data_IF_257509209603
#
_entry.id   IF_257509209603
#
_cell.length_a   1.000
_cell.length_b   1.000
_cell.length_c   1.000
_cell.angle_alpha   90.00
_cell.angle_beta   90.00
_cell.angle_gamma   90.00
#
_symmetry.space_group_name_H-M   'P 1'
#
loop_
_entity.id
_entity.type
_entity.pdbx_description
1 polymer ?
#
# COMPACT_ATOMS: atom_id res chain seq x y z
N UNK A 1 -12.66 31.19 -30.38
CA UNK A 1 -12.13 30.47 -31.94
C UNK A 1 -10.72 30.64 -31.92
N UNK A 2 -9.66 29.13 -32.03
CA UNK A 2 -8.75 29.53 -32.82
C UNK A 2 -7.30 29.93 -32.70
N UNK A 3 -6.43 29.42 -31.75
CA UNK A 3 -5.09 28.66 -32.22
C UNK A 3 -4.17 29.26 -32.95
N UNK A 4 -3.33 28.65 -32.74
CA UNK A 4 -1.62 28.93 -33.26
C UNK A 4 -0.64 30.10 -32.82
N UNK A 5 0.39 29.82 -32.69
CA UNK A 5 1.62 28.98 -32.82
C UNK A 5 3.24 29.72 -32.71
N UNK A 6 3.93 29.14 -32.34
CA UNK A 6 5.29 29.34 -32.47
C UNK A 6 6.23 28.20 -31.61
N UNK A 7 6.61 27.45 -32.54
CA UNK A 7 7.68 25.86 -32.38
C UNK A 7 8.97 27.03 -32.00
N UNK A 8 9.61 26.74 -30.92
CA UNK A 8 10.91 26.96 -30.74
C UNK A 8 11.79 25.69 -30.30
N UNK A 9 12.15 24.91 -31.31
CA UNK A 9 13.53 23.80 -31.31
C UNK A 9 14.53 24.78 -30.54
N UNK A 10 15.22 23.90 -29.36
CA UNK A 10 16.35 24.14 -28.77
C UNK A 10 16.58 22.98 -27.98
N UNK A 11 17.67 22.04 -28.76
CA UNK A 11 18.71 21.40 -27.82
C UNK A 11 18.75 20.26 -26.92
N UNK A 12 18.48 19.03 -27.44
CA UNK A 12 19.23 17.76 -26.45
C UNK A 12 20.33 18.50 -25.75
N UNK A 13 19.57 18.60 -24.45
CA UNK A 13 20.44 17.55 -23.00
C UNK A 13 20.02 16.65 -22.75
N UNK A 14 20.88 15.58 -22.86
CA UNK A 14 20.83 14.35 -21.76
C UNK A 14 20.29 14.35 -20.73
N UNK A 15 18.85 14.20 -20.83
CA UNK A 15 18.28 13.82 -19.28
C UNK A 15 18.98 12.47 -18.90
N UNK A 16 19.95 12.63 -18.09
CA UNK A 16 20.52 11.61 -17.35
C UNK A 16 19.24 11.06 -16.35
N UNK A 17 18.61 10.04 -16.90
CA UNK A 17 17.38 8.96 -16.33
C UNK A 17 17.91 8.85 -14.27
N UNK A 18 16.82 9.94 -14.18
CA UNK A 18 16.42 9.79 -13.05
C UNK A 18 16.40 8.90 -12.86
N UNK A 19 16.55 7.33 -12.61
CA UNK A 19 15.41 6.61 -11.57
C UNK A 19 14.67 7.20 -10.54
N UNK A 20 13.34 8.13 -11.34
CA UNK A 20 12.52 8.57 -10.33
C UNK A 20 11.45 7.26 -9.80
N UNK A 21 12.67 7.15 -8.17
CA UNK A 21 12.21 6.80 -7.22
C UNK A 21 11.85 5.18 -7.31
N UNK A 22 12.89 4.38 -6.98
CA UNK A 22 12.15 2.96 -5.80
C UNK A 22 12.09 3.91 -5.07
N UNK A 23 10.20 3.96 -5.29
CA UNK A 23 9.51 4.01 -3.76
C UNK A 23 9.27 2.89 -3.92
N UNK A 24 10.66 2.49 -2.70
CA UNK A 24 10.21 1.30 -1.65
C UNK A 24 9.06 1.67 -0.24
N UNK A 25 8.06 2.10 -1.05
CA UNK A 25 6.57 1.87 0.05
C UNK A 25 6.86 0.45 0.70
N UNK A 26 7.57 -0.05 1.26
CA UNK A 26 6.93 -1.21 2.19
C UNK A 26 5.45 -0.38 2.98
N UNK A 27 4.42 -0.87 3.08
CA UNK A 27 3.59 0.18 3.60
C UNK A 27 3.93 0.22 5.29
N UNK A 28 3.13 1.38 5.96
CA UNK A 28 3.27 1.77 7.06
C UNK A 28 2.46 0.92 8.18
N UNK A 29 3.23 0.46 8.82
CA UNK A 29 2.74 -0.86 9.94
C UNK A 29 1.89 0.07 10.83
N UNK A 30 2.50 0.99 11.29
CA UNK A 30 1.73 1.83 12.53
C UNK A 30 0.89 2.98 12.07
N UNK A 31 0.51 3.30 10.45
CA UNK A 31 -0.83 3.50 9.69
C UNK A 31 -1.87 1.82 9.91
N UNK A 32 -0.98 1.17 9.17
CA UNK A 32 -1.78 -0.04 9.51
C UNK A 32 -2.51 -0.78 10.58
N UNK A 33 -2.05 -0.21 11.86
CA UNK A 33 -2.07 -0.82 13.51
C UNK A 33 -3.84 0.12 13.15
N UNK A 34 -3.77 1.44 13.15
CA UNK A 34 -4.58 2.71 13.48
C UNK A 34 -6.00 2.11 12.72
N UNK A 35 -6.25 2.03 11.04
CA UNK A 35 -6.81 1.29 10.57
C UNK A 35 -7.41 -0.06 10.56
N UNK A 36 -6.70 -0.93 11.27
CA UNK A 36 -6.92 -2.59 11.47
C UNK A 36 -7.73 -1.52 13.77
N UNK A 37 -7.34 -1.36 14.06
CA UNK A 37 -8.25 -0.90 15.04
C UNK A 37 -9.76 -0.08 15.00
N UNK A 38 -10.01 0.59 13.78
CA UNK A 38 -11.28 1.25 13.82
C UNK A 38 -11.99 0.20 12.72
N UNK A 39 -11.61 -0.36 11.91
CA UNK A 39 -12.36 -1.01 10.85
C UNK A 39 -12.62 -2.58 11.38
N UNK A 40 -11.35 -3.55 11.78
CA UNK A 40 -10.89 -4.81 11.29
C UNK A 40 -11.52 -5.28 12.87
N UNK A 41 -11.08 -4.92 13.67
CA UNK A 41 -10.72 -5.63 15.67
C UNK A 41 -12.45 -5.99 15.74
N UNK A 42 -13.43 -4.93 15.37
CA UNK A 42 -14.57 -4.91 15.60
C UNK A 42 -14.67 -6.82 15.20
N UNK A 43 -14.65 -7.30 14.58
CA UNK A 43 -14.68 -8.83 13.99
C UNK A 43 -13.63 -10.03 14.31
N UNK A 44 -12.84 -9.21 14.08
CA UNK A 44 -11.42 -10.30 14.14
C UNK A 44 -11.06 -10.25 15.20
N UNK A 45 -11.44 -9.33 16.55
CA UNK A 45 -10.39 -9.05 17.76
C UNK A 45 -9.52 -8.52 17.37
N UNK A 46 -8.61 -8.43 18.63
CA UNK A 46 -7.31 -7.40 18.37
C UNK A 46 -6.35 -8.37 18.75
N UNK A 47 -6.25 -9.75 18.76
CA UNK A 47 -5.43 -10.97 18.57
C UNK A 47 -5.78 -11.91 17.47
N UNK A 48 -5.00 -11.15 16.49
CA UNK A 48 -5.15 -12.62 14.96
C UNK A 48 -3.62 -13.40 15.15
N UNK A 49 -4.85 -14.66 15.04
CA UNK A 49 -3.89 -15.65 15.74
C UNK A 49 -3.66 -16.78 13.94
N UNK A 50 -3.30 -15.24 13.02
CA UNK A 50 -2.82 -15.95 11.64
C UNK A 50 -1.66 -15.23 11.34
N UNK A 51 -0.83 -16.75 11.58
CA UNK A 51 0.41 -16.74 10.94
C UNK A 51 1.16 -16.45 9.46
N UNK A 52 1.62 -14.77 9.36
CA UNK A 52 1.36 -14.85 7.72
C UNK A 52 2.84 -13.84 7.18
N UNK A 53 3.51 -15.05 6.50
CA UNK A 53 5.30 -14.34 6.35
C UNK A 53 5.20 -13.20 5.76
N UNK A 54 6.36 -12.12 6.04
CA UNK A 54 6.53 -11.04 5.35
C UNK A 54 6.32 -11.44 3.70
N UNK A 55 6.91 -12.11 2.94
CA UNK A 55 6.84 -12.54 1.96
C UNK A 55 5.06 -12.33 0.83
N UNK A 56 4.31 -12.80 2.01
CA UNK A 56 2.62 -12.59 2.19
C UNK A 56 1.72 -11.35 1.60
N UNK A 57 2.80 -10.76 1.94
CA UNK A 57 2.21 -8.74 2.48
C UNK A 57 1.67 -8.42 0.96
N UNK A 58 2.26 -8.55 -0.25
CA UNK A 58 1.30 -8.47 -1.18
C UNK A 58 0.34 -9.17 -1.91
N UNK A 59 0.61 -10.16 -1.62
CA UNK A 59 -0.83 -10.70 -1.15
C UNK A 59 -2.16 -10.60 -0.29
N UNK A 60 -1.87 -10.22 0.62
CA UNK A 60 -2.77 -9.50 2.06
C UNK A 60 -3.39 -8.30 1.49
N UNK A 61 -2.33 -7.17 0.74
CA UNK A 61 -2.97 -6.06 0.31
C UNK A 61 -4.21 -6.50 -0.75
N UNK A 62 -3.61 -7.70 -1.81
CA UNK A 62 -4.41 -7.76 -2.83
C UNK A 62 -5.77 -8.72 -2.45
N UNK A 63 -5.94 -9.14 -0.98
CA UNK A 63 -6.96 -10.01 -0.46
C UNK A 63 -7.81 -8.61 0.38
N UNK A 64 -7.04 -7.85 0.93
CA UNK A 64 -8.05 -6.37 1.72
C UNK A 64 -8.56 -5.93 -0.06
N UNK A 65 -7.89 -5.57 -0.69
CA UNK A 65 -8.49 -4.87 -1.89
C UNK A 65 -10.22 -4.88 -2.42
N UNK A 66 -9.84 -6.73 -2.12
CA UNK A 66 -11.18 -7.34 -2.64
C UNK A 66 -12.34 -7.47 -1.16
N UNK A 67 -11.71 -7.41 -0.04
CA UNK A 67 -12.27 -7.85 0.95
C UNK A 67 -13.22 -6.58 1.67
N UNK A 68 -12.88 -5.21 1.24
CA UNK A 68 -13.26 -4.03 1.19
C UNK A 68 -14.60 -4.06 1.00
N UNK A 69 -15.18 -4.62 0.15
CA UNK A 69 -17.01 -4.82 -0.91
C UNK A 69 -17.75 -4.46 0.92
N UNK A 70 -17.30 -4.93 1.79
CA UNK A 70 -18.50 -4.72 2.78
C UNK A 70 -18.51 -4.00 3.76
N UNK A 71 -17.28 -3.16 4.28
CA UNK A 71 -16.79 -2.57 5.37
C UNK A 71 -16.44 -1.22 4.84
N UNK A 72 -15.62 -0.93 3.79
CA UNK A 72 -15.40 0.72 3.66
C UNK A 72 -14.99 0.80 2.18
N UNK A 73 -15.51 1.08 1.22
CA UNK A 73 -15.46 1.09 -0.36
C UNK A 73 -14.46 1.95 -0.44
N UNK A 74 -14.40 3.55 0.12
CA UNK A 74 -13.51 4.41 0.27
C UNK A 74 -11.94 4.08 0.84
N UNK A 75 -11.28 2.97 0.98
CA UNK A 75 -10.43 2.74 1.91
C UNK A 75 -9.59 2.80 -0.03
N UNK A 76 -8.11 3.40 0.08
CA UNK A 76 -7.17 3.27 -0.59
C UNK A 76 -6.27 2.19 -1.17
N UNK A 77 -5.93 2.06 -2.07
CA UNK A 77 -4.92 1.13 -2.03
C UNK A 77 -3.71 1.06 -1.38
N UNK A 78 -3.22 2.28 -1.09
CA UNK A 78 -1.94 2.68 0.33
C UNK A 78 -2.80 2.18 1.15
N UNK A 79 -3.59 2.40 1.93
CA UNK A 79 -4.52 1.60 3.29
C UNK A 79 -3.77 0.57 3.19
N UNK A 80 -4.30 -0.31 2.08
CA UNK A 80 -4.32 -1.88 2.23
C UNK A 80 -2.94 -1.99 2.00
N UNK A 81 -1.90 -2.03 1.56
CA UNK A 81 -0.74 -2.07 1.86
C UNK A 81 -0.07 -1.55 3.29
N UNK A 82 -0.32 -0.41 4.10
CA UNK A 82 -0.15 -0.12 4.80
C UNK A 82 -1.05 -1.35 6.60
N UNK A 83 -2.30 -2.07 5.72
CA UNK A 83 -2.64 -3.04 6.61
C UNK A 83 -2.03 -4.10 6.33
N UNK A 84 -1.38 -4.19 4.98
CA UNK A 84 -1.25 -5.53 5.04
C UNK A 84 0.65 -5.92 5.79
N UNK A 85 1.32 -4.71 5.57
CA UNK A 85 2.25 -4.37 7.01
C UNK A 85 2.06 -4.67 7.92
N UNK A 86 1.37 -4.21 8.43
CA UNK A 86 0.70 -4.34 10.02
C UNK A 86 0.51 -5.89 10.18
N UNK A 87 -0.13 -6.61 9.40
CA UNK A 87 -0.81 -7.48 9.61
C UNK A 87 0.50 -9.09 9.70
N UNK A 88 1.47 -8.69 8.58
CA UNK A 88 2.47 -9.34 8.65
C UNK A 88 3.38 -9.27 9.48
N UNK A 89 3.51 -7.90 10.88
CA UNK A 89 4.11 -7.44 11.44
C UNK A 89 4.16 -8.48 12.78
N UNK A 90 2.58 -8.12 13.09
CA UNK A 90 1.88 -9.50 13.88
C UNK A 90 2.10 -11.27 13.58
N UNK A 91 2.56 -11.41 12.86
CA UNK A 91 3.17 -12.82 12.90
C UNK A 91 4.18 -13.13 13.95
N UNK A 92 4.06 -13.92 14.45
CA UNK A 92 4.97 -14.23 15.73
C UNK A 92 6.15 -14.74 14.78
N UNK A 93 7.44 -13.97 15.17
CA UNK A 93 8.66 -14.22 14.51
C UNK A 93 9.03 -15.91 14.55
N UNK A 94 9.04 -16.75 13.94
CA UNK A 94 9.13 -17.80 13.57
C UNK A 94 9.44 -18.58 15.14
N UNK A 95 8.77 -19.40 15.56
CA UNK A 95 9.15 -19.41 17.01
C UNK A 95 9.45 -21.40 16.63
N UNK A 96 10.87 -20.87 16.97
CA UNK A 96 11.98 -22.11 16.99
C UNK A 96 11.03 -23.65 17.51
#
# INVERSE_FOLDING_TARGET
MSIFSAMKTAALCAVVGTPLFAEDITGDAEHGAVLYAEGCARCHGVLIDMVVSPEDAPRLASFLASHKIRFDPSRSEQDNTDLAAYLVSLSPTQRN
#
